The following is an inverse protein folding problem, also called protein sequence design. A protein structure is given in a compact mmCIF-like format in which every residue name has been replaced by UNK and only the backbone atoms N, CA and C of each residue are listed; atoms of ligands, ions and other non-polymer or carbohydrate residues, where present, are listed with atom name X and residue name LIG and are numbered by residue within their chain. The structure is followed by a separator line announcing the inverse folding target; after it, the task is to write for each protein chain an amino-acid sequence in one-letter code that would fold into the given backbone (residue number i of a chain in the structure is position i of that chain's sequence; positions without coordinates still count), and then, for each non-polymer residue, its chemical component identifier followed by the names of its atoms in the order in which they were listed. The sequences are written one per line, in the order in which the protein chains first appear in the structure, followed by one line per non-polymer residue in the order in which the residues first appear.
data_IF_126304498411
#
_entry.id   IF_126304498411
#
_cell.length_a   1.000
_cell.length_b   1.000
_cell.length_c   1.000
_cell.angle_alpha   90.00
_cell.angle_beta   90.00
_cell.angle_gamma   90.00
#
_symmetry.space_group_name_H-M   'P 1'
#
loop_
_entity.id
_entity.type
_entity.pdbx_description
1 polymer ?
#
# COMPACT_ATOMS: atom_id res chain seq x y z
N UNK A 1 25.03 11.59 4.52
CA UNK A 1 24.76 10.24 4.29
C UNK A 1 23.27 10.10 5.63
N UNK A 2 22.10 9.78 4.91
CA UNK A 2 21.21 8.99 6.25
C UNK A 2 21.31 7.90 6.76
N UNK A 3 21.04 8.54 7.94
CA UNK A 3 21.27 7.32 9.16
C UNK A 3 20.06 6.32 8.55
N UNK A 4 19.24 6.48 7.89
CA UNK A 4 17.61 5.73 7.82
C UNK A 4 17.66 4.60 7.66
N UNK A 5 18.91 3.32 6.71
CA UNK A 5 19.18 2.45 6.30
C UNK A 5 19.36 1.37 6.90
N UNK A 6 20.01 1.90 8.53
CA UNK A 6 20.74 0.88 9.08
C UNK A 6 18.93 0.04 9.77
N UNK A 7 19.39 -1.24 9.65
CA UNK A 7 18.46 -1.92 10.18
C UNK A 7 16.63 -2.51 9.30
N UNK A 8 16.81 -1.45 8.19
CA UNK A 8 15.77 -2.08 7.35
C UNK A 8 15.86 -3.39 6.51
N UNK A 9 15.05 -3.96 6.58
CA UNK A 9 14.88 -5.78 5.76
C UNK A 9 13.40 -5.19 5.04
N UNK A 10 13.65 -5.13 3.49
CA UNK A 10 12.32 -5.27 2.83
C UNK A 10 12.01 -7.11 2.08
N UNK A 11 10.94 -8.12 2.48
CA UNK A 11 10.82 -9.55 1.92
C UNK A 11 9.28 -9.63 1.76
N UNK A 12 9.58 -10.74 0.77
CA UNK A 12 7.96 -10.66 1.02
C UNK A 12 7.68 -11.63 2.10
N UNK A 13 6.05 -10.91 2.12
CA UNK A 13 5.40 -11.47 3.50
C UNK A 13 5.56 -13.01 3.33
N UNK A 14 5.65 -13.20 4.60
CA UNK A 14 4.79 -14.92 5.12
C UNK A 14 3.74 -15.03 6.15
N UNK A 15 2.91 -16.18 6.02
CA UNK A 15 1.88 -16.68 6.65
C UNK A 15 1.92 -16.35 8.33
N UNK A 16 3.24 -16.23 9.14
CA UNK A 16 3.27 -15.83 10.34
C UNK A 16 3.00 -14.66 10.57
N UNK A 17 2.78 -13.49 9.74
CA UNK A 17 3.24 -12.27 9.58
C UNK A 17 1.79 -11.35 9.59
N UNK A 18 1.04 -12.39 9.23
CA UNK A 18 -0.26 -11.89 9.51
C UNK A 18 -0.82 -11.14 10.93
N UNK A 19 -0.73 -11.57 11.88
CA UNK A 19 -0.89 -10.17 12.75
C UNK A 19 -0.04 -9.63 13.30
N UNK A 20 1.46 -9.17 13.03
CA UNK A 20 2.00 -8.07 12.57
C UNK A 20 1.29 -7.11 11.27
N UNK A 21 1.29 -7.52 10.03
CA UNK A 21 0.58 -6.80 9.14
C UNK A 21 -0.77 -6.47 9.55
N UNK A 22 -1.85 -6.51 10.21
CA UNK A 22 -3.06 -6.57 10.93
C UNK A 22 -2.79 -5.45 11.59
N UNK A 23 -1.65 -5.67 12.85
CA UNK A 23 -1.36 -4.61 13.25
C UNK A 23 -0.79 -3.07 13.34
N UNK A 24 -0.14 -2.94 11.86
CA UNK A 24 0.54 -1.75 11.04
C UNK A 24 -0.77 -1.64 10.43
N UNK A 25 -1.70 -2.35 9.94
CA UNK A 25 -2.75 -1.73 9.04
C UNK A 25 -3.40 -1.15 10.02
N UNK A 26 -3.88 -1.57 11.12
CA UNK A 26 -5.09 -0.95 12.17
C UNK A 26 -4.34 0.63 12.80
N UNK A 27 -3.39 0.42 13.29
CA UNK A 27 -2.86 1.25 13.85
C UNK A 27 -2.34 2.44 12.76
N UNK A 28 -2.27 2.63 11.55
CA UNK A 28 -1.73 3.38 10.56
C UNK A 28 -3.17 3.98 9.58
N UNK A 29 -4.39 3.10 9.59
CA UNK A 29 -5.60 3.63 9.40
C UNK A 29 -5.81 4.78 10.90
N UNK A 30 -5.62 4.31 11.91
CA UNK A 30 -6.14 5.28 13.17
C UNK A 30 -5.45 6.62 13.02
N UNK A 31 -4.35 6.51 12.53
CA UNK A 31 -3.36 7.99 12.24
C UNK A 31 -3.57 8.43 11.02
N UNK A 32 -3.75 7.58 9.95
CA UNK A 32 -3.96 8.18 8.52
C UNK A 32 -5.09 9.23 8.27
N UNK A 33 -6.06 8.35 9.08
CA UNK A 33 -7.59 8.86 8.72
C UNK A 33 -8.56 9.69 9.89
N UNK A 34 -7.59 9.85 11.11
CA UNK A 34 -7.78 11.07 12.34
C UNK A 34 -7.98 12.28 11.53
N UNK A 35 -9.58 12.61 11.47
CA UNK A 35 -9.67 14.11 11.15
C UNK A 35 -10.24 13.92 9.27
N UNK A 36 -10.33 12.70 8.78
CA UNK A 36 -10.75 12.89 7.07
C UNK A 36 -12.04 11.86 7.43
N UNK A 37 -11.65 10.84 7.87
CA UNK A 37 -13.11 9.96 8.23
C UNK A 37 -13.69 9.81 9.50
N UNK A 38 -15.18 9.80 9.74
CA UNK A 38 -15.76 9.63 10.80
C UNK A 38 -15.42 8.77 12.00
N UNK A 39 -15.38 8.36 13.41
CA UNK A 39 -15.15 7.63 14.22
C UNK A 39 -15.34 6.24 13.92
N UNK A 40 -16.73 6.30 13.62
CA UNK A 40 -17.36 5.28 13.40
C UNK A 40 -16.92 4.13 12.35
N UNK A 41 -16.63 4.77 11.20
CA UNK A 41 -16.22 4.46 10.04
C UNK A 41 -14.70 3.59 10.12
N UNK A 42 -14.09 4.21 11.02
CA UNK A 42 -12.52 3.93 11.03
C UNK A 42 -12.94 3.01 12.14
N UNK A 43 -13.35 3.01 12.96
CA UNK A 43 -13.28 1.52 13.56
C UNK A 43 -14.34 0.63 13.41
N UNK A 44 -15.34 0.66 12.28
CA UNK A 44 -16.15 -0.36 11.76
C UNK A 44 -15.05 -0.81 10.55
N UNK A 45 -14.12 -0.15 9.73
CA UNK A 45 -13.08 -0.51 8.57
C UNK A 45 -11.86 -1.12 9.74
N UNK A 46 -11.48 -0.43 10.33
CA UNK A 46 -10.51 -1.54 11.51
C UNK A 46 -10.59 -2.54 11.82
N UNK A 47 -12.03 -2.94 12.22
CA UNK A 47 -12.15 -4.58 12.34
C UNK A 47 -12.44 -5.50 11.48
N UNK A 48 -12.44 -5.06 10.20
CA UNK A 48 -12.27 -5.57 8.78
C UNK A 48 -10.50 -5.69 8.42
N UNK A 49 -9.73 -5.71 8.87
CA UNK A 49 -8.68 -5.51 9.26
C UNK A 49 -7.71 -6.61 10.40
N UNK A 50 -8.44 -7.43 10.10
CA UNK A 50 -7.91 -8.43 11.10
C UNK A 50 -7.14 -9.68 10.62
N UNK A 51 -6.24 -10.23 11.76
CA UNK A 51 -5.43 -11.20 11.26
C UNK A 51 -5.67 -12.57 10.66
N UNK A 52 -7.32 -12.72 10.89
CA UNK A 52 -7.61 -14.09 10.34
C UNK A 52 -7.70 -13.44 8.92
N UNK A 53 -8.35 -12.63 7.99
CA UNK A 53 -7.93 -11.54 6.36
C UNK A 53 -6.66 -11.76 6.16
N UNK A 54 -5.78 -10.82 6.96
CA UNK A 54 -4.44 -11.09 6.57
C UNK A 54 -4.07 -12.61 6.10
N UNK A 55 -3.97 -13.76 7.02
CA UNK A 55 -4.16 -14.67 6.95
C UNK A 55 -4.50 -15.70 5.34
N UNK A 56 -5.80 -15.09 5.08
CA UNK A 56 -6.13 -15.56 4.20
C UNK A 56 -5.66 -15.25 2.87
N UNK A 57 -5.24 -13.65 2.85
CA UNK A 57 -4.54 -13.16 1.72
C UNK A 57 -3.39 -13.66 1.63
N UNK A 58 -2.69 -13.82 2.76
CA UNK A 58 -0.97 -14.44 2.87
C UNK A 58 -1.11 -15.73 2.23
N UNK A 59 -2.30 -16.54 1.77
CA UNK A 59 -2.41 -17.82 1.32
C UNK A 59 -2.96 -17.99 -0.13
N UNK A 60 -2.78 -16.60 -0.74
CA UNK A 60 -3.26 -16.25 -2.00
C UNK A 60 -1.57 -16.33 -2.94
N UNK A 61 -1.75 -17.29 -4.50
CA UNK A 61 -0.50 -17.24 -4.57
C UNK A 61 0.12 -16.69 -4.70
N UNK A 62 1.87 -16.00 -4.93
CA UNK A 62 2.23 -14.78 -5.33
C UNK A 62 1.96 -13.78 -6.97
N UNK A 63 1.81 -15.07 -7.89
CA UNK A 63 1.64 -14.31 -8.95
C UNK A 63 0.36 -13.82 -8.98
N UNK A 64 -0.57 -14.20 -8.29
CA UNK A 64 -2.11 -13.29 -8.31
C UNK A 64 -2.23 -12.17 -7.48
N UNK A 65 -1.32 -12.56 -5.96
CA UNK A 65 -1.28 -11.06 -4.99
C UNK A 65 0.08 -11.27 -4.29
N UNK A 66 0.73 -10.28 -4.23
CA UNK A 66 2.08 -10.70 -3.18
C UNK A 66 1.86 -9.17 -2.08
N UNK A 67 2.49 -9.69 -1.12
CA UNK A 67 2.61 -8.59 0.26
C UNK A 67 4.08 -8.37 0.25
N UNK A 68 4.38 -7.45 0.72
CA UNK A 68 5.80 -6.65 0.98
C UNK A 68 5.57 -6.47 2.44
N UNK A 69 6.88 -6.77 3.15
CA UNK A 69 6.92 -6.64 4.60
C UNK A 69 8.08 -5.70 4.16
N UNK A 70 7.56 -4.40 5.29
CA UNK A 70 9.62 -3.49 5.82
C UNK A 70 9.38 -3.93 7.32
N UNK A 71 10.81 -4.82 7.93
CA UNK A 71 10.94 -5.22 8.82
C UNK A 71 12.18 -4.20 9.10
N UNK A 72 12.24 -3.76 10.78
CA UNK A 72 12.95 -2.90 11.33
C UNK A 72 13.49 -3.35 12.35
N UNK A 73 14.27 -4.28 13.18
CA UNK A 73 14.67 -4.73 14.36
C UNK A 73 14.07 -6.34 14.77
N UNK A 74 13.50 -7.06 13.45
CA UNK A 74 13.03 -7.52 13.74
C UNK A 74 10.92 -7.70 13.87
N UNK A 75 11.16 -6.41 13.42
CA UNK A 75 9.11 -6.00 13.66
C UNK A 75 9.04 -5.62 12.64
N UNK A 76 7.56 -6.12 11.72
CA UNK A 76 7.12 -5.28 10.59
C UNK A 76 6.57 -4.26 10.97
N UNK A 77 7.26 -2.95 10.29
CA UNK A 77 6.73 -1.35 10.66
C UNK A 77 6.18 -0.86 9.83
N UNK A 78 6.07 -1.55 8.02
CA UNK A 78 4.99 -1.37 7.07
C UNK A 78 4.99 -2.48 6.17
N UNK A 79 3.66 -2.39 5.37
CA UNK A 79 3.99 -3.51 4.28
C UNK A 79 3.33 -2.73 2.97
N UNK A 80 3.25 -3.38 2.25
CA UNK A 80 2.63 -3.18 0.87
C UNK A 80 1.99 -4.41 0.03
N UNK A 81 0.60 -4.27 -0.24
CA UNK A 81 0.06 -5.67 -0.83
C UNK A 81 -0.90 -4.97 -2.15
N UNK A 82 -0.34 -5.99 -3.22
CA UNK A 82 -0.50 -5.93 -4.82
C UNK A 82 -0.26 -6.72 -5.68
N UNK A 83 -1.17 -6.82 -6.45
CA UNK A 83 -1.37 -7.97 -7.88
C UNK A 83 -2.10 -7.72 -8.26
N UNK A 84 -3.14 -8.39 -9.61
CA UNK A 84 -3.94 -7.87 -10.45
C UNK A 84 -5.00 -6.97 -10.62
N UNK A 85 -4.95 -5.65 -10.84
CA UNK A 85 -5.92 -4.77 -10.85
C UNK A 85 -7.53 -5.60 -11.04
N UNK A 86 -8.11 -5.35 -9.91
CA UNK A 86 -9.59 -5.72 -9.48
C UNK A 86 -10.33 -4.97 -10.46
N UNK A 87 -9.81 -3.84 -11.51
CA UNK A 87 -10.74 -3.36 -12.38
C UNK A 87 -9.55 -2.75 -13.19
N UNK A 88 -9.94 -3.25 -14.69
CA UNK A 88 -8.49 -2.02 -15.75
C UNK A 88 -9.25 -0.75 -15.57
N UNK A 89 -7.67 0.11 -15.00
CA UNK A 89 -7.91 1.49 -15.73
C UNK A 89 -7.04 2.41 -16.35
N UNK A 90 -7.48 2.53 -17.46
CA UNK A 90 -6.39 3.20 -18.43
C UNK A 90 -5.84 1.92 -18.78
N UNK A 91 -5.75 1.18 -19.59
CA UNK A 91 -5.06 0.00 -19.50
C UNK A 91 -4.16 -0.62 -18.74
N UNK A 92 -3.73 -0.12 -16.99
CA UNK A 92 -3.15 -0.92 -16.47
C UNK A 92 -4.14 -1.89 -16.11
N UNK A 93 -3.01 -3.32 -16.00
CA UNK A 93 -3.58 -4.21 -14.67
C UNK A 93 -3.44 -4.58 -13.95
N UNK A 94 -2.83 -3.84 -12.97
CA UNK A 94 -1.58 -4.17 -12.24
C UNK A 94 -2.39 -3.61 -10.69
N UNK A 95 -2.23 -3.26 -9.80
CA UNK A 95 -2.83 -2.50 -8.63
C UNK A 95 -2.10 -3.04 -7.18
N UNK A 96 -1.95 -1.00 -6.62
CA UNK A 96 -1.34 -1.55 -4.70
C UNK A 96 -2.64 -1.68 -4.43
N UNK A 97 -2.85 -2.53 -3.96
CA UNK A 97 -4.23 -2.70 -3.13
C UNK A 97 -4.46 -1.92 -1.42
N UNK A 98 -3.56 -1.87 -0.86
CA UNK A 98 -2.68 -1.72 0.25
C UNK A 98 -1.21 -1.09 0.70
N UNK A 99 -0.81 0.44 1.01
CA UNK A 99 0.27 0.39 1.69
C UNK A 99 0.23 1.59 2.79
N UNK A 100 0.75 1.06 3.59
CA UNK A 100 0.97 1.78 5.08
C UNK A 100 2.37 1.17 5.69
N UNK A 101 2.37 2.63 6.44
CA UNK A 101 4.09 2.61 7.32
C UNK A 101 3.46 3.28 8.60
N UNK A 102 3.70 2.49 10.08
CA UNK A 102 3.64 3.24 10.84
C UNK A 102 4.05 4.87 11.00
N UNK A 103 3.20 5.51 11.75
CA UNK A 103 3.22 7.02 11.69
C UNK A 103 4.87 7.37 12.38
N UNK A 104 5.60 6.86 13.53
CA UNK A 104 6.81 6.71 13.71
C UNK A 104 7.69 6.48 12.59
N UNK A 105 7.58 5.51 11.71
CA UNK A 105 8.70 5.15 10.44
C UNK A 105 8.34 5.70 9.35
N UNK A 106 7.50 7.18 9.42
CA UNK A 106 7.41 7.71 7.95
C UNK A 106 8.70 8.35 7.91
N UNK A 107 8.36 9.05 6.72
CA UNK A 107 9.47 9.94 6.11
C UNK A 107 10.99 9.52 6.20
N UNK A 108 10.80 8.49 6.16
CA UNK A 108 12.56 7.92 6.51
C UNK A 108 12.64 6.54 5.17
N UNK A 109 12.33 6.66 4.16
CA UNK A 109 12.42 6.10 2.56
C UNK A 109 11.45 4.82 2.63
N UNK A 110 10.62 4.56 3.73
CA UNK A 110 10.01 3.11 3.64
C UNK A 110 8.91 2.69 2.78
N UNK A 111 8.17 3.59 2.59
CA UNK A 111 7.09 4.25 1.27
C UNK A 111 7.51 3.52 0.45
N UNK A 112 8.68 4.34 -0.24
CA UNK A 112 9.26 4.51 -1.62
C UNK A 112 9.69 2.95 -1.93
N UNK A 113 10.23 2.37 -0.84
CA UNK A 113 11.40 1.03 -0.92
C UNK A 113 10.25 -0.22 -1.22
N UNK A 114 8.82 0.37 -0.51
CA UNK A 114 7.73 -1.12 -0.79
C UNK A 114 7.15 -0.72 -2.10
N UNK A 115 7.16 0.65 -2.68
CA UNK A 115 6.09 0.88 -3.67
C UNK A 115 7.11 0.43 -4.76
N UNK A 116 8.72 0.27 -4.55
CA UNK A 116 9.87 -0.23 -5.95
C UNK A 116 9.59 -1.89 -5.74
N UNK A 117 9.75 -2.33 -4.27
CA UNK A 117 9.25 -4.08 -3.91
C UNK A 117 8.37 -4.27 -5.04
N UNK A 118 7.08 -3.35 -5.12
CA UNK A 118 5.89 -3.31 -5.79
C UNK A 118 6.20 -3.73 -7.32
N UNK A 119 6.91 -2.35 -7.44
CA UNK A 119 7.09 -2.57 -9.37
C UNK A 119 8.02 -3.68 -9.75
N UNK A 120 9.18 -3.73 -9.15
CA UNK A 120 9.76 -4.46 -9.48
C UNK A 120 9.18 -6.30 -9.56
N UNK A 121 8.12 -6.25 -8.18
CA UNK A 121 7.51 -7.25 -8.41
C UNK A 121 6.12 -7.55 -10.37
N UNK A 122 5.56 -6.37 -10.22
CA UNK A 122 5.01 -6.23 -11.77
C UNK A 122 5.66 -6.72 -13.10
N UNK A 123 6.97 -5.90 -13.06
CA UNK A 123 7.76 -6.02 -13.96
C UNK A 123 8.53 -7.63 -14.22
N UNK A 124 8.76 -8.42 -13.17
CA UNK A 124 8.19 -10.10 -13.04
C UNK A 124 7.25 -10.62 -14.18
N UNK A 125 6.38 -9.71 -13.78
CA UNK A 125 4.95 -10.67 -13.96
C UNK A 125 4.81 -10.40 -15.14
N UNK A 126 5.42 -9.57 -16.08
CA UNK A 126 4.98 -9.09 -17.66
C UNK A 126 4.28 -7.76 -17.26
N UNK A 127 3.70 -7.04 -16.35
CA UNK A 127 3.00 -6.02 -15.73
C UNK A 127 3.88 -4.57 -16.16
N UNK A 128 4.00 -3.72 -16.78
CA UNK A 128 5.02 -2.63 -16.76
C UNK A 128 4.40 -1.57 -16.50
N UNK A 129 2.72 -1.50 -16.10
CA UNK A 129 2.66 0.18 -15.08
C UNK A 129 1.41 -0.54 -14.30
N UNK A 130 0.87 -0.10 -13.11
CA UNK A 130 -0.07 0.16 -12.60
C UNK A 130 -0.57 1.61 -11.61
N UNK A 131 -1.55 1.39 -10.80
CA UNK A 131 -2.36 2.06 -10.24
C UNK A 131 -2.47 1.86 -8.35
N UNK A 132 -3.15 2.62 -7.99
CA UNK A 132 -3.63 2.56 -6.79
C UNK A 132 -4.81 3.91 -6.64
N UNK A 133 -5.89 3.54 -5.45
CA UNK A 133 -6.63 4.61 -5.41
C UNK A 133 -6.42 5.11 -3.62
N UNK A 134 -6.55 6.02 -3.93
CA UNK A 134 -6.30 6.92 -2.51
C UNK A 134 -7.43 8.14 -2.30
N UNK A 135 -7.89 8.15 -1.16
CA UNK A 135 -9.14 9.18 -0.73
C UNK A 135 -8.44 10.60 -0.83
N UNK A 136 -9.07 11.50 -2.01
CA UNK A 136 -9.03 12.79 -2.02
C UNK A 136 -8.40 14.06 -1.31
N UNK A 137 -8.77 13.74 0.18
CA UNK A 137 -8.64 14.00 1.36
C UNK A 137 -7.07 13.92 2.22
N UNK A 138 -6.21 12.23 1.92
CA UNK A 138 -5.14 11.76 1.88
C UNK A 138 -4.11 12.47 1.43
N UNK A 139 -3.13 13.01 2.69
CA UNK A 139 -2.40 14.33 2.34
C UNK A 139 -0.56 13.04 1.44
N UNK A 140 -1.21 11.63 1.61
CA UNK A 140 -0.37 10.82 0.82
C UNK A 140 -0.50 10.75 -0.42
N UNK A 141 -1.67 11.45 -1.21
CA UNK A 141 -1.11 11.87 -2.75
C UNK A 141 0.00 12.51 -3.10
N UNK A 142 0.70 13.58 -2.35
CA UNK A 142 1.52 14.06 -2.19
C UNK A 142 3.20 13.16 -2.59
N UNK A 143 3.20 12.35 -1.94
CA UNK A 143 4.23 11.51 -1.84
C UNK A 143 4.10 10.52 -3.10
N UNK A 144 2.70 10.26 -3.68
CA UNK A 144 2.59 9.37 -4.75
C UNK A 144 2.70 10.00 -6.08
N UNK A 145 2.33 11.41 -6.09
CA UNK A 145 2.69 12.36 -6.99
C UNK A 145 4.68 12.35 -6.62
N UNK A 146 4.96 12.45 -5.79
CA UNK A 146 6.30 12.63 -5.62
C UNK A 146 7.39 11.36 -6.53
N UNK A 147 6.45 10.25 -6.42
CA UNK A 147 7.06 9.16 -6.91
C UNK A 147 6.70 8.89 -8.47
N UNK A 148 6.24 10.08 -9.15
CA UNK A 148 5.83 10.19 -10.42
C UNK A 148 4.52 9.58 -10.55
N UNK A 149 3.82 9.16 -9.86
CA UNK A 149 2.12 9.10 -10.41
C UNK A 149 1.16 10.04 -10.64
N UNK A 150 0.83 9.96 -11.68
CA UNK A 150 0.05 10.55 -12.30
C UNK A 150 -1.55 10.51 -11.70
N UNK A 151 -2.48 11.28 -11.95
CA UNK A 151 -3.43 11.20 -11.77
C UNK A 151 -4.59 10.61 -12.82
N UNK A 152 -5.12 9.66 -12.87
CA UNK A 152 -5.77 9.28 -14.19
C UNK A 152 -7.40 8.55 -13.81
N UNK A 153 -8.24 9.37 -12.35
CA UNK A 153 -9.87 9.15 -12.37
C UNK A 153 -9.54 9.07 -11.02
N UNK A 154 -10.86 9.66 -10.84
CA UNK A 154 -12.01 9.77 -9.67
C UNK A 154 -13.00 8.90 -9.14
N UNK A 155 -13.36 8.34 -8.33
CA UNK A 155 -14.59 7.51 -8.29
C UNK A 155 -14.97 8.01 -6.62
N UNK A 156 -16.25 7.80 -6.27
CA UNK A 156 -17.20 8.16 -5.28
C UNK A 156 -17.22 6.41 -4.37
N UNK A 157 -16.65 6.35 -3.51
CA UNK A 157 -16.48 4.91 -2.24
C UNK A 157 -18.14 5.80 -1.62
N UNK A 158 -18.60 4.48 -1.65
CA UNK A 158 -19.52 4.44 -0.28
C UNK A 158 -19.18 3.40 1.01
N UNK A 159 -19.09 4.01 2.17
CA UNK A 159 -19.11 3.48 3.48
C UNK A 159 -20.31 3.82 4.29
N UNK A 160 -21.36 2.71 4.45
CA UNK A 160 -22.72 2.82 4.94
C UNK A 160 -23.34 4.24 4.76
N UNK A 161 -23.49 5.71 5.51
CA UNK A 161 -24.15 6.95 5.21
C UNK A 161 -22.95 7.85 4.67
N UNK A 162 -21.78 7.64 4.75
CA UNK A 162 -20.95 8.29 4.39
C UNK A 162 -20.62 7.78 2.45
N UNK A 163 -20.39 8.90 2.15
CA UNK A 163 -19.67 8.89 0.64
C UNK A 163 -18.25 9.95 0.78
N UNK A 164 -17.16 9.36 0.02
CA UNK A 164 -16.10 9.83 0.06
C UNK A 164 -15.18 9.95 -1.64
N UNK A 165 -14.53 11.08 -1.86
CA UNK A 165 -14.30 10.70 -3.22
C UNK A 165 -12.33 9.73 -2.85
N UNK A 166 -12.17 9.22 -3.75
CA UNK A 166 -11.36 8.72 -4.06
C UNK A 166 -10.51 9.16 -5.47
N UNK A 167 -9.47 9.11 -5.73
CA UNK A 167 -8.41 9.97 -6.64
C UNK A 167 -7.66 8.50 -6.84
N UNK A 168 -7.63 7.88 -8.33
CA UNK A 168 -6.43 6.86 -8.93
C UNK A 168 -4.79 7.39 -9.15
N UNK A 169 -4.15 6.98 -8.95
CA UNK A 169 -2.63 7.50 -9.12
C UNK A 169 -2.12 6.51 -10.34
N UNK A 170 -1.85 6.75 -11.53
CA UNK A 170 -1.28 5.70 -12.26
C UNK A 170 0.34 5.77 -12.54
N UNK A 171 0.83 4.51 -13.18
CA UNK A 171 2.36 4.87 -13.43
C UNK A 171 2.33 3.84 -14.93
N UNK A 172 2.70 4.42 -16.51
CA UNK A 172 2.65 3.89 -17.20
C UNK A 172 3.90 3.72 -17.69
N UNK A 173 4.86 3.86 -16.84
CA UNK A 173 6.37 3.28 -17.12
C UNK A 173 6.84 3.18 -15.81
N UNK A 174 7.41 1.86 -15.31
CA UNK A 174 8.11 2.02 -14.13
C UNK A 174 9.59 1.62 -14.45
N UNK A 175 9.79 2.20 -15.21
CA UNK A 175 11.63 2.35 -15.47
C UNK A 175 12.47 3.04 -14.37
N UNK A 176 11.53 3.96 -13.90
CA UNK A 176 11.92 5.06 -13.07
C UNK A 176 12.06 4.28 -11.65
N UNK A 177 11.17 3.57 -10.84
CA UNK A 177 10.99 2.78 -10.17
C UNK A 177 11.84 1.13 -9.66
N UNK A 178 12.37 0.38 -10.72
CA UNK A 178 12.74 -0.30 -10.99
C UNK A 178 14.70 -0.41 -10.82
N UNK A 179 14.91 1.18 -11.68
CA UNK A 179 16.30 1.09 -12.14
C UNK A 179 17.34 1.82 -10.79
N UNK A 180 16.83 2.18 -9.68
CA UNK A 180 17.89 2.54 -8.81
C UNK A 180 17.76 0.93 -7.99
N UNK A 181 18.95 0.39 -8.39
CA UNK A 181 19.47 -0.33 -6.90
C UNK A 181 20.81 0.33 -6.67
#
# INVERSE_FOLDING_TARGET
MPEAAAGLTLRAARAGDAGAIARVHRESWRTTYAGILPLEVIATLAGRKSESVWRRRLAVPPEQQCTWVAERSGQVVGFANCGDARHRLENLDAEIYALYVLQSEQRRGIGRELVRACARHFVRQGQFGFYLWVLKANRARMFYEAMGGVEIGEKTERLGLHSFAEIAYGWHDLTGLVSVG
#
